data_IF_750243871972
#
_entry.id   IF_750243871972
#
_cell.length_a   1.000
_cell.length_b   1.000
_cell.length_c   1.000
_cell.angle_alpha   90.00
_cell.angle_beta   90.00
_cell.angle_gamma   90.00
#
_symmetry.space_group_name_H-M   'P 1'
#
loop_
_entity.id
_entity.type
_entity.pdbx_description
1 polymer ?
#
# COMPACT_ATOMS: atom_id res chain seq x y z
N UNK A 1 34.38 14.82 -22.48
CA UNK A 1 34.29 13.30 -22.86
C UNK A 1 34.99 13.00 -23.89
N UNK A 2 35.64 12.32 -24.60
CA UNK A 2 35.83 11.83 -25.52
C UNK A 2 35.49 10.14 -25.78
N UNK A 3 34.65 10.03 -24.76
CA UNK A 3 34.53 8.44 -24.98
C UNK A 3 32.82 7.99 -26.27
N UNK A 4 33.50 7.03 -26.82
CA UNK A 4 32.63 6.49 -27.87
C UNK A 4 30.98 6.20 -27.62
N UNK A 5 29.75 6.86 -27.86
CA UNK A 5 28.07 6.72 -27.72
C UNK A 5 28.13 5.08 -27.20
N UNK A 6 28.92 4.41 -28.04
CA UNK A 6 28.46 2.55 -27.64
C UNK A 6 28.94 2.38 -26.49
N UNK A 7 29.93 3.35 -25.96
CA UNK A 7 30.73 2.58 -24.37
C UNK A 7 30.14 3.38 -23.64
N UNK A 8 29.11 3.79 -23.43
CA UNK A 8 28.05 4.15 -22.28
C UNK A 8 27.61 3.56 -22.00
N UNK A 9 27.38 3.53 -20.47
CA UNK A 9 26.29 3.23 -19.57
C UNK A 9 24.84 3.28 -20.05
N UNK A 10 24.01 2.20 -19.59
CA UNK A 10 22.59 2.75 -20.08
C UNK A 10 22.19 4.16 -19.20
N UNK A 11 22.44 4.63 -18.20
CA UNK A 11 22.39 5.76 -17.50
C UNK A 11 23.08 7.16 -18.20
N UNK A 12 24.24 7.14 -18.81
CA UNK A 12 25.15 7.72 -19.40
C UNK A 12 24.01 7.85 -21.18
N UNK A 13 23.81 6.94 -21.96
CA UNK A 13 23.55 7.28 -22.55
C UNK A 13 21.58 7.22 -22.61
N UNK A 14 21.04 7.52 -21.78
CA UNK A 14 19.94 8.32 -21.28
C UNK A 14 19.75 9.62 -20.82
N UNK A 15 20.88 9.92 -20.28
CA UNK A 15 21.29 11.18 -20.00
C UNK A 15 21.22 12.09 -21.18
N UNK A 16 22.23 11.31 -21.77
CA UNK A 16 22.62 11.81 -23.20
C UNK A 16 21.22 12.28 -24.21
N UNK A 17 20.78 11.23 -24.09
CA UNK A 17 18.62 10.96 -24.90
C UNK A 17 18.43 12.01 -24.62
N UNK A 18 17.90 12.13 -23.69
CA UNK A 18 17.12 13.12 -22.71
C UNK A 18 17.71 14.49 -23.07
N UNK A 19 18.63 14.96 -22.57
CA UNK A 19 19.81 16.05 -23.34
C UNK A 19 19.21 16.54 -24.88
N UNK A 20 19.20 15.75 -25.81
CA UNK A 20 18.90 15.37 -26.71
C UNK A 20 17.44 16.02 -27.19
N UNK A 21 16.45 15.03 -27.02
CA UNK A 21 14.91 15.40 -26.46
C UNK A 21 14.67 16.83 -26.20
N UNK A 22 15.01 17.51 -25.02
CA UNK A 22 15.08 18.29 -24.33
C UNK A 22 15.20 19.69 -25.08
N UNK A 23 16.27 19.36 -26.04
CA UNK A 23 16.48 20.53 -27.14
C UNK A 23 16.04 20.64 -28.40
N UNK A 24 14.62 19.21 -28.91
CA UNK A 24 14.29 18.78 -29.82
C UNK A 24 12.83 19.56 -30.02
N UNK A 25 13.05 20.50 -31.00
CA UNK A 25 11.61 21.30 -31.33
C UNK A 25 10.77 19.88 -32.00
N UNK A 26 9.85 19.19 -31.33
CA UNK A 26 8.91 18.35 -31.77
C UNK A 26 7.32 18.52 -31.12
N UNK A 27 6.39 18.33 -32.00
CA UNK A 27 5.47 18.44 -31.81
C UNK A 27 4.58 17.25 -30.93
N UNK A 28 4.96 16.26 -31.15
CA UNK A 28 5.13 14.48 -30.70
C UNK A 28 5.81 14.22 -29.69
N UNK A 29 6.16 13.89 -28.66
CA UNK A 29 7.17 12.82 -27.99
C UNK A 29 6.75 12.01 -27.37
N UNK A 30 7.32 10.80 -27.61
CA UNK A 30 7.37 9.37 -27.12
C UNK A 30 8.46 9.22 -26.11
N UNK A 31 8.01 8.90 -25.13
CA UNK A 31 8.55 8.31 -24.10
C UNK A 31 8.60 7.38 -23.57
N UNK A 32 9.64 6.05 -23.70
CA UNK A 32 9.05 4.97 -23.13
C UNK A 32 10.42 4.54 -21.98
N UNK A 33 9.68 4.38 -20.76
CA UNK A 33 10.44 4.10 -19.68
C UNK A 33 11.56 5.11 -19.47
N UNK A 34 11.26 6.71 -20.07
CA UNK A 34 12.09 7.77 -19.61
C UNK A 34 12.48 7.91 -18.17
N UNK A 35 11.38 7.79 -17.27
CA UNK A 35 11.51 8.03 -16.22
C UNK A 35 12.27 6.92 -15.12
N UNK A 36 12.42 5.69 -15.28
CA UNK A 36 12.80 4.67 -14.44
C UNK A 36 14.25 4.18 -14.50
N UNK A 37 15.41 4.73 -14.97
CA UNK A 37 16.84 4.98 -15.16
C UNK A 37 16.92 6.38 -14.26
N UNK A 38 18.76 6.36 -13.33
CA UNK A 38 19.05 7.48 -13.21
C UNK A 38 18.99 7.71 -12.24
N UNK A 39 19.63 8.67 -11.54
CA UNK A 39 19.74 9.14 -10.04
C UNK A 39 18.29 10.57 -9.71
N UNK A 40 17.71 10.06 -8.11
CA UNK A 40 16.79 11.08 -7.98
C UNK A 40 16.71 12.26 -8.69
N UNK A 41 18.04 12.89 -9.04
CA UNK A 41 18.29 14.51 -9.59
C UNK A 41 17.78 14.79 -10.86
N UNK A 42 18.70 13.88 -11.38
CA UNK A 42 17.93 13.62 -13.13
C UNK A 42 17.01 13.28 -13.35
N UNK A 43 16.19 11.93 -12.87
CA UNK A 43 14.49 12.11 -12.40
C UNK A 43 13.65 13.40 -12.49
N UNK A 44 14.17 14.30 -12.01
CA UNK A 44 13.42 15.87 -11.17
C UNK A 44 13.67 16.29 -12.27
N UNK A 45 14.67 16.54 -12.96
CA UNK A 45 15.03 17.33 -14.09
C UNK A 45 13.99 16.61 -15.36
N UNK A 46 14.40 15.39 -15.24
CA UNK A 46 13.54 14.46 -16.67
C UNK A 46 11.63 15.50 -16.56
N UNK A 47 11.04 15.16 -15.46
CA UNK A 47 9.87 15.43 -14.87
C UNK A 47 9.59 16.79 -15.09
N UNK A 48 10.28 17.84 -14.68
CA UNK A 48 10.18 18.54 -14.96
C UNK A 48 10.29 19.35 -16.10
N UNK A 49 10.92 18.81 -17.08
CA UNK A 49 10.74 19.30 -18.38
C UNK A 49 10.14 18.48 -19.20
N UNK A 50 9.52 17.28 -18.98
CA UNK A 50 8.07 16.87 -19.67
C UNK A 50 7.01 18.02 -19.10
N UNK A 51 6.88 18.33 -18.23
CA UNK A 51 6.04 19.73 -17.62
C UNK A 51 6.41 20.73 -18.46
N UNK A 52 7.43 21.20 -18.10
CA UNK A 52 7.29 22.34 -19.48
C UNK A 52 6.90 22.06 -20.82
N UNK A 53 7.01 21.04 -21.51
CA UNK A 53 6.69 20.65 -22.55
C UNK A 53 4.97 20.26 -22.75
N UNK A 54 4.42 20.09 -21.69
CA UNK A 54 2.83 19.54 -21.45
C UNK A 54 2.93 21.13 -21.50
N UNK A 55 3.17 21.94 -20.58
CA UNK A 55 2.89 23.50 -20.57
C UNK A 55 3.09 24.49 -21.89
N UNK A 56 3.89 23.93 -22.61
CA UNK A 56 3.85 24.19 -23.66
C UNK A 56 2.99 24.10 -24.82
N UNK A 57 2.10 23.51 -24.50
CA UNK A 57 0.84 22.22 -25.82
C UNK A 57 1.50 21.52 -26.46
N UNK A 58 2.60 20.74 -26.16
CA UNK A 58 3.49 19.32 -26.76
C UNK A 58 2.42 18.32 -26.81
N UNK A 59 2.30 17.68 -27.73
CA UNK A 59 1.68 15.97 -27.00
C UNK A 59 2.48 15.27 -26.47
N UNK A 60 2.20 14.58 -25.51
CA UNK A 60 3.17 13.63 -25.11
C UNK A 60 2.31 11.96 -25.00
N UNK A 61 3.43 11.17 -25.24
CA UNK A 61 2.71 10.02 -25.09
C UNK A 61 3.75 9.02 -24.08
N UNK A 62 3.42 8.76 -23.12
CA UNK A 62 4.18 8.24 -21.76
C UNK A 62 4.17 6.95 -21.69
N UNK A 63 5.06 5.71 -22.13
CA UNK A 63 5.03 4.36 -21.31
C UNK A 63 5.96 4.16 -20.13
N UNK A 64 5.45 3.87 -18.72
CA UNK A 64 6.03 3.61 -18.04
C UNK A 64 5.55 2.23 -17.03
N UNK A 65 6.17 1.36 -15.92
CA UNK A 65 5.83 0.64 -15.34
C UNK A 65 5.16 1.04 -14.01
N UNK A 66 6.07 2.29 -13.61
CA UNK A 66 5.52 3.37 -12.31
C UNK A 66 4.19 3.87 -12.39
N UNK A 67 3.33 3.91 -11.63
CA UNK A 67 1.73 4.22 -11.79
C UNK A 67 1.77 6.02 -11.43
N UNK A 68 2.70 6.23 -10.90
CA UNK A 68 2.38 7.19 -9.80
C UNK A 68 2.91 7.98 -10.88
N UNK A 69 3.89 8.03 -11.89
CA UNK A 69 4.60 8.77 -13.02
C UNK A 69 3.73 9.31 -13.86
N UNK A 70 2.91 7.98 -14.39
CA UNK A 70 1.53 8.32 -15.46
C UNK A 70 0.56 9.09 -14.57
N UNK A 71 0.08 8.66 -13.03
CA UNK A 71 -0.56 9.45 -12.23
C UNK A 71 -0.49 11.11 -12.17
N UNK A 72 0.80 11.32 -12.26
CA UNK A 72 1.07 12.87 -11.74
C UNK A 72 1.66 13.63 -13.17
N UNK A 73 1.33 12.88 -14.77
CA UNK A 73 2.05 13.45 -15.67
C UNK A 73 0.84 13.45 -16.86
N UNK A 74 0.02 11.86 -16.79
CA UNK A 74 -0.97 11.68 -17.70
C UNK A 74 -2.16 12.45 -17.23
N UNK A 75 -3.01 13.37 -17.93
CA UNK A 75 -4.70 13.47 -17.33
C UNK A 75 -5.68 12.64 -18.11
N UNK A 76 -4.91 11.99 -19.08
CA UNK A 76 -5.75 10.39 -19.61
C UNK A 76 -4.94 9.49 -20.64
N UNK A 77 -5.27 8.08 -19.74
CA UNK A 77 -4.64 7.15 -20.37
C UNK A 77 -5.20 5.98 -21.24
N UNK A 78 -4.31 5.22 -21.48
CA UNK A 78 -4.87 3.74 -22.43
C UNK A 78 -4.79 2.44 -21.65
N UNK A 79 -5.70 1.75 -21.72
CA UNK A 79 -5.28 0.54 -21.04
C UNK A 79 -5.23 -0.52 -22.07
N UNK A 80 -4.08 -0.93 -22.65
CA UNK A 80 -3.81 -2.18 -23.59
C UNK A 80 -3.26 -3.72 -22.89
N UNK A 81 -4.28 -4.41 -23.37
CA UNK A 81 -4.28 -6.35 -22.77
C UNK A 81 -4.18 -6.80 -24.52
N UNK A 82 -3.60 -7.99 -24.46
CA UNK A 82 -2.75 -8.87 -25.84
C UNK A 82 -2.51 -7.94 -27.18
N UNK A 83 -2.40 -6.31 -27.12
CA UNK A 83 -2.69 -5.15 -28.09
C UNK A 83 -4.09 -4.75 -28.83
N UNK A 84 -5.11 -4.98 -27.47
CA UNK A 84 -6.39 -4.25 -28.08
C UNK A 84 -6.94 -3.28 -27.04
N UNK A 85 -6.94 -2.18 -27.06
CA UNK A 85 -7.84 -0.93 -26.42
C UNK A 85 -8.51 -1.89 -25.27
N UNK A 86 -8.39 -1.88 -24.18
CA UNK A 86 -9.95 -2.27 -23.29
C UNK A 86 -10.19 -1.20 -22.45
N UNK A 87 -9.36 -0.25 -22.14
CA UNK A 87 -9.83 1.03 -21.31
C UNK A 87 -9.44 2.35 -21.80
N UNK A 88 -10.19 3.42 -22.29
CA UNK A 88 -9.53 4.59 -21.78
C UNK A 88 -10.28 5.67 -21.58
N UNK A 89 -9.59 6.77 -21.07
CA UNK A 89 -10.14 7.91 -20.00
C UNK A 89 -9.28 8.57 -19.32
N UNK A 90 -10.22 8.96 -18.27
CA UNK A 90 -9.31 9.39 -17.22
C UNK A 90 -8.24 9.09 -16.33
N UNK A 91 -6.99 9.34 -16.51
CA UNK A 91 -6.01 8.25 -15.41
C UNK A 91 -6.06 8.14 -14.15
N UNK A 92 -6.81 8.38 -13.62
CA UNK A 92 -7.13 7.15 -12.34
C UNK A 92 -8.25 6.47 -12.43
N UNK A 93 -9.26 6.34 -13.65
CA UNK A 93 -10.21 5.13 -13.56
C UNK A 93 -9.67 4.25 -14.21
N UNK A 94 -8.56 4.79 -15.11
CA UNK A 94 -7.59 3.29 -15.88
C UNK A 94 -6.83 2.64 -15.09
N UNK A 95 -5.98 3.24 -14.37
CA UNK A 95 -4.83 3.04 -13.23
C UNK A 95 -5.86 1.89 -12.09
N UNK A 96 -7.17 2.29 -11.77
CA UNK A 96 -8.01 1.21 -11.10
C UNK A 96 -8.17 -0.18 -12.21
N UNK A 97 -8.64 0.20 -13.03
CA UNK A 97 -9.26 -1.39 -14.03
C UNK A 97 -7.59 -1.36 -14.36
N UNK A 98 -6.83 -1.08 -14.44
CA UNK A 98 -5.17 -1.97 -14.80
C UNK A 98 -5.36 -2.78 -13.62
N UNK A 99 -5.15 -2.56 -12.45
CA UNK A 99 -4.90 -2.81 -11.20
C UNK A 99 -5.77 -3.85 -11.08
N UNK A 100 -6.65 -3.63 -10.89
CA UNK A 100 -7.83 -5.12 -10.68
C UNK A 100 -7.65 -5.90 -11.29
N UNK A 101 -7.33 -5.74 -12.52
CA UNK A 101 -7.34 -7.06 -13.86
C UNK A 101 -5.31 -7.78 -12.87
N UNK A 102 -4.53 -7.35 -13.01
CA UNK A 102 -3.41 -7.55 -12.32
C UNK A 102 -3.52 -8.45 -11.77
N UNK A 103 -4.27 -7.82 -10.38
CA UNK A 103 -4.38 -8.41 -9.26
C UNK A 103 -5.15 -9.67 -9.01
N UNK A 104 -6.31 -9.46 -9.95
CA UNK A 104 -7.25 -10.55 -9.99
C UNK A 104 -6.84 -11.82 -10.61
N UNK A 105 -5.49 -11.63 -11.57
CA UNK A 105 -4.45 -12.66 -11.93
C UNK A 105 -3.87 -13.54 -11.14
N UNK A 106 -3.03 -12.53 -10.17
CA UNK A 106 -2.45 -12.81 -8.83
C UNK A 106 -2.72 -13.42 -7.99
N UNK A 107 -4.26 -12.85 -7.58
CA UNK A 107 -4.85 -13.60 -6.58
C UNK A 107 -5.88 -15.45 -7.15
N UNK A 108 -5.21 -15.58 -8.32
CA UNK A 108 -5.67 -16.89 -9.10
C UNK A 108 -4.32 -17.81 -8.43
N UNK A 109 -3.02 -17.28 -8.61
CA UNK A 109 -2.40 -18.11 -8.36
C UNK A 109 -1.86 -18.59 -6.63
N UNK A 110 -2.39 -18.07 -5.86
CA UNK A 110 -2.26 -17.85 -4.62
C UNK A 110 -3.34 -18.66 -3.72
N UNK A 111 -3.98 -19.16 -4.33
CA UNK A 111 -4.94 -20.10 -3.88
C UNK A 111 -4.41 -21.32 -3.27
N UNK A 112 -3.51 -21.59 -2.30
CA UNK A 112 -2.44 -22.46 -1.40
C UNK A 112 -2.09 -22.05 -0.17
N UNK A 113 -2.78 -21.33 0.17
CA UNK A 113 -2.71 -20.46 1.78
C UNK A 113 -4.15 -21.90 2.46
N UNK A 114 -3.38 -22.43 3.07
CA UNK A 114 -4.79 -24.07 3.73
C UNK A 114 -5.24 -22.72 5.18
N UNK A 115 -6.48 -22.88 4.97
CA UNK A 115 -7.34 -22.47 6.18
C UNK A 115 -7.25 -23.38 7.25
N UNK A 116 -7.26 -23.40 8.72
CA UNK A 116 -7.36 -24.39 9.56
C UNK A 116 -9.00 -24.56 9.79
N UNK A 117 -9.57 -25.94 9.94
CA UNK A 117 -11.28 -25.80 10.47
C UNK A 117 -11.07 -26.34 11.46
N UNK A 118 -10.01 -25.81 12.30
CA UNK A 118 -10.25 -26.25 14.02
C UNK A 118 -10.99 -25.39 15.09
N UNK A 119 -11.90 -24.99 15.13
CA UNK A 119 -12.32 -24.04 16.22
C UNK A 119 -12.07 -24.58 17.77
N UNK A 120 -10.48 -23.57 18.09
CA UNK A 120 -10.29 -23.40 19.95
C UNK A 120 -9.53 -22.25 20.06
N UNK A 121 -9.65 -21.13 19.70
CA UNK A 121 -9.05 -20.01 20.37
C UNK A 121 -10.54 -18.86 20.11
N UNK A 122 -11.67 -18.86 20.90
CA UNK A 122 -12.17 -17.96 21.22
C UNK A 122 -12.72 -17.85 22.81
N UNK A 123 -12.67 -17.81 23.76
CA UNK A 123 -13.60 -17.18 24.91
C UNK A 123 -13.24 -16.05 25.39
N UNK A 124 -14.15 -14.57 24.85
CA UNK A 124 -14.55 -13.55 25.63
C UNK A 124 -15.64 -14.07 26.67
N UNK A 125 -15.32 -14.08 27.51
CA UNK A 125 -16.69 -14.81 29.04
C UNK A 125 -17.38 -13.69 29.04
N UNK A 126 -18.90 -13.73 28.52
CA UNK A 126 -19.68 -14.01 29.58
C UNK A 126 -21.20 -13.35 28.18
N UNK A 127 -21.58 -14.74 27.57
CA UNK A 127 -22.92 -14.89 27.58
C UNK A 127 -22.48 -16.66 27.09
N UNK A 128 -23.45 -17.42 27.86
CA UNK A 128 -23.66 -18.88 27.91
C UNK A 128 -24.16 -19.73 26.71
N UNK A 129 -24.25 -18.50 25.49
CA UNK A 129 -24.86 -19.36 24.46
C UNK A 129 -24.42 -19.13 22.89
N UNK A 130 -24.07 -20.01 22.23
CA UNK A 130 -23.28 -20.40 20.85
C UNK A 130 -24.04 -19.38 19.89
N UNK A 131 -23.17 -18.29 19.71
CA UNK A 131 -23.79 -17.51 18.01
C UNK A 131 -24.22 -18.50 16.70
N UNK A 132 -24.55 -19.90 16.90
CA UNK A 132 -24.95 -20.71 15.97
C UNK A 132 -25.73 -21.48 15.66
N UNK A 133 -26.38 -21.45 16.91
CA UNK A 133 -27.64 -22.03 17.13
C UNK A 133 -29.07 -20.69 16.70
N UNK A 134 -29.20 -20.44 15.45
CA UNK A 134 -30.41 -19.70 15.07
C UNK A 134 -30.27 -19.58 13.42
N UNK A 135 -31.57 -20.95 13.10
CA UNK A 135 -31.64 -20.54 11.78
C UNK A 135 -30.80 -21.25 10.46
N UNK A 136 -31.48 -22.25 10.25
CA UNK A 136 -31.26 -23.20 8.71
C UNK A 136 -32.32 -22.28 7.85
N UNK A 137 -31.34 -22.14 6.78
CA UNK A 137 -32.27 -21.66 5.06
C UNK A 137 -31.61 -20.50 4.11
N UNK A 138 -31.16 -20.26 3.79
CA UNK A 138 -31.04 -19.28 2.65
C UNK A 138 -30.53 -18.15 3.29
N UNK A 139 -28.83 -18.21 2.24
CA UNK A 139 -28.26 -17.00 2.62
C UNK A 139 -27.36 -17.32 0.46
N UNK A 140 -27.82 -16.39 -0.26
CA UNK A 140 -26.65 -16.39 -1.95
C UNK A 140 -25.15 -16.01 -1.01
N UNK A 141 -24.59 -16.89 -1.37
CA UNK A 141 -22.29 -16.60 -0.88
C UNK A 141 -22.50 -15.22 -1.59
N UNK A 142 -21.96 -14.16 -0.96
CA UNK A 142 -21.12 -13.38 -1.22
C UNK A 142 -19.79 -13.78 -1.57
N UNK A 143 -18.67 -13.34 -2.62
CA UNK A 143 -17.63 -13.50 -3.23
C UNK A 143 -16.88 -12.91 -1.59
N UNK A 144 -16.20 -13.97 -0.22
CA UNK A 144 -15.67 -12.88 0.37
C UNK A 144 -14.31 -12.79 0.01
N UNK A 145 -14.07 -11.62 0.41
CA UNK A 145 -12.38 -11.49 0.67
C UNK A 145 -11.95 -11.82 1.47
N UNK A 146 -10.75 -12.04 1.45
CA UNK A 146 -9.86 -12.74 3.06
C UNK A 146 -10.02 -11.93 3.68
N UNK A 147 -10.40 -12.27 5.05
CA UNK A 147 -9.86 -11.20 5.89
C UNK A 147 -8.57 -10.83 6.57
N UNK A 148 -8.64 -9.64 6.52
CA UNK A 148 -7.13 -8.89 7.02
C UNK A 148 -6.49 -9.61 8.43
N UNK A 149 -6.07 -10.90 8.37
CA UNK A 149 -6.03 -11.67 9.49
C UNK A 149 -4.79 -12.69 9.21
N UNK A 150 -3.98 -12.67 9.70
CA UNK A 150 -3.10 -14.23 9.79
C UNK A 150 -2.70 -14.05 11.03
N UNK A 151 -2.32 -15.80 11.37
CA UNK A 151 -2.31 -16.46 12.71
C UNK A 151 -1.38 -17.64 12.05
N UNK A 152 -0.23 -18.10 12.79
CA UNK A 152 0.41 -18.81 12.77
C UNK A 152 0.35 -19.84 13.95
N UNK A 153 0.50 -21.11 13.55
CA UNK A 153 0.12 -22.10 14.72
C UNK A 153 1.18 -22.77 15.20
N UNK A 154 1.96 -23.12 16.42
CA UNK A 154 3.05 -24.26 16.18
C UNK A 154 4.55 -23.70 15.59
N UNK A 155 5.02 -24.84 15.36
CA UNK A 155 6.37 -24.20 15.24
C UNK A 155 6.95 -23.63 13.47
N UNK A 156 5.57 -23.64 12.91
CA UNK A 156 5.69 -22.50 11.49
C UNK A 156 5.58 -21.39 11.47
N UNK A 157 5.43 -20.83 12.74
CA UNK A 157 5.47 -19.60 13.60
C UNK A 157 6.66 -18.66 12.75
N UNK A 158 6.58 -17.36 11.74
CA UNK A 158 7.85 -16.97 11.70
C UNK A 158 8.67 -16.42 13.13
N UNK A 159 9.76 -16.26 12.71
CA UNK A 159 10.32 -16.53 14.42
C UNK A 159 11.70 -17.17 14.18
N UNK A 160 12.63 -16.72 15.29
CA UNK A 160 13.84 -17.32 15.85
C UNK A 160 14.16 -18.36 17.23
N UNK A 161 14.91 -17.83 17.86
CA UNK A 161 15.42 -18.54 19.48
C UNK A 161 14.83 -17.33 20.19
N UNK A 162 14.71 -16.02 19.83
CA UNK A 162 14.42 -14.56 20.63
C UNK A 162 12.73 -15.03 20.48
N UNK A 163 11.82 -14.49 19.64
CA UNK A 163 10.68 -14.41 19.08
C UNK A 163 10.01 -15.33 18.41
N UNK A 164 8.80 -15.78 18.04
CA UNK A 164 7.96 -15.91 17.02
C UNK A 164 6.66 -15.13 17.39
N UNK A 165 6.43 -14.85 15.77
CA UNK A 165 4.98 -14.15 15.66
C UNK A 165 3.69 -15.00 15.89
N UNK A 166 2.85 -14.65 16.45
CA UNK A 166 1.31 -15.27 16.13
C UNK A 166 0.29 -15.22 15.51
N UNK A 167 0.46 -13.55 15.23
CA UNK A 167 -0.94 -13.03 14.85
C UNK A 167 -0.80 -11.79 13.95
N UNK A 168 -1.43 -11.67 13.01
CA UNK A 168 -1.07 -9.94 12.57
C UNK A 168 -2.44 -9.93 12.00
N UNK A 169 -2.56 -8.75 12.49
CA UNK A 169 -4.49 -8.12 12.14
C UNK A 169 -4.90 -6.86 11.68
N UNK A 170 -5.43 -6.46 10.89
CA UNK A 170 -5.50 -4.77 10.62
C UNK A 170 -7.51 -5.19 10.53
N UNK A 171 -7.83 -3.99 11.14
CA UNK A 171 -9.12 -3.76 11.59
C UNK A 171 -9.68 -2.63 10.94
N UNK A 172 -10.71 -1.79 10.97
CA UNK A 172 -11.63 -0.61 11.69
C UNK A 172 -11.52 -0.76 12.55
N UNK A 173 -11.29 0.43 13.77
CA UNK A 173 -11.30 0.61 15.25
C UNK A 173 -12.70 0.91 15.37
N UNK A 174 -13.24 -0.17 15.95
CA UNK A 174 -14.27 -0.20 17.03
C UNK A 174 -15.41 -1.01 15.78
N UNK A 175 -15.24 -1.70 14.87
CA UNK A 175 -15.38 -2.41 13.78
C UNK A 175 -15.07 -3.79 14.15
N UNK A 176 -16.41 -4.92 13.59
CA UNK A 176 -15.82 -6.08 13.25
C UNK A 176 -14.71 -6.66 12.10
N UNK A 177 -14.30 -7.46 12.76
CA UNK A 177 -13.12 -7.82 11.53
C UNK A 177 -13.20 -7.78 10.04
N UNK A 178 -14.78 -8.49 9.69
CA UNK A 178 -15.31 -9.08 8.24
C UNK A 178 -16.05 -7.55 7.74
N UNK A 179 -16.13 -6.30 8.65
CA UNK A 179 -16.61 -5.08 8.06
C UNK A 179 -15.94 -3.91 7.06
N UNK A 180 -16.12 -3.43 6.43
CA UNK A 180 -15.42 -2.77 5.42
C UNK A 180 -14.68 -1.55 6.62
N UNK A 181 -13.16 -1.42 5.48
CA UNK A 181 -12.42 -0.26 6.27
C UNK A 181 -12.87 0.80 5.13
N UNK A 182 -13.17 2.44 5.40
CA UNK A 182 -13.63 3.40 4.78
C UNK A 182 -12.50 4.07 5.14
N UNK A 183 -12.66 5.58 4.32
CA UNK A 183 -11.62 6.23 4.45
C UNK A 183 -11.50 7.28 5.55
N UNK A 184 -12.80 7.04 6.63
CA UNK A 184 -12.91 7.93 7.72
C UNK A 184 -12.69 7.18 9.03
N UNK A 185 -12.32 5.40 8.70
CA UNK A 185 -12.03 4.99 9.61
C UNK A 185 -10.90 4.81 10.11
N UNK A 186 -10.78 5.09 11.89
CA UNK A 186 -9.52 5.04 11.92
C UNK A 186 -9.13 3.41 12.03
N UNK A 187 -7.79 3.19 11.46
CA UNK A 187 -7.59 1.80 11.38
C UNK A 187 -6.34 1.66 12.38
N UNK A 188 -6.98 0.22 13.06
CA UNK A 188 -6.33 -0.72 14.31
C UNK A 188 -5.51 -1.91 13.48
N UNK A 189 -4.00 -1.78 13.65
CA UNK A 189 -3.06 -2.59 13.23
C UNK A 189 -2.66 -3.03 15.01
N UNK A 190 -2.82 -4.61 14.62
CA UNK A 190 -2.60 -5.36 16.02
C UNK A 190 -1.57 -6.60 15.38
N UNK A 191 -0.55 -6.45 16.07
CA UNK A 191 0.97 -7.82 16.05
C UNK A 191 1.03 -8.19 17.17
N UNK A 192 0.35 -9.46 17.58
CA UNK A 192 0.77 -10.36 18.73
C UNK A 192 2.08 -11.81 18.40
N UNK A 193 3.37 -11.43 19.50
CA UNK A 193 4.13 -12.71 18.85
C UNK A 193 4.59 -12.98 20.24
N UNK A 194 5.09 -14.16 20.80
CA UNK A 194 5.76 -14.61 21.65
C UNK A 194 6.78 -14.37 21.99
N UNK A 195 7.85 -13.70 23.11
CA UNK A 195 9.06 -13.83 23.03
C UNK A 195 9.83 -14.68 24.36
N UNK A 196 10.29 -15.60 23.56
CA UNK A 196 11.02 -17.37 24.16
C UNK A 196 12.41 -16.78 25.48
N UNK A 197 13.14 -15.46 25.26
CA UNK A 197 14.35 -14.90 25.85
C UNK A 197 13.57 -13.80 27.15
N UNK A 198 14.40 -14.07 27.97
CA UNK A 198 14.41 -12.51 29.26
C UNK A 198 15.28 -12.04 28.75
N UNK A 199 15.51 -10.17 29.15
CA UNK A 199 16.77 -9.53 29.22
C UNK A 199 16.93 -9.04 27.71
N UNK A 200 16.16 -9.61 27.08
CA UNK A 200 16.26 -8.98 25.54
C UNK A 200 14.78 -8.02 25.20
N UNK A 201 15.53 -6.36 24.43
CA UNK A 201 14.02 -6.05 24.52
C UNK A 201 13.74 -6.57 22.66
N UNK A 202 12.45 -6.31 22.15
CA UNK A 202 12.26 -6.90 20.96
C UNK A 202 11.59 -5.71 20.29
N UNK A 203 11.83 -4.42 19.65
CA UNK A 203 10.93 -3.94 18.56
C UNK A 203 10.12 -3.97 17.60
N UNK A 204 8.75 -4.06 17.90
CA UNK A 204 8.02 -4.61 16.68
C UNK A 204 7.51 -3.30 15.69
N UNK A 205 7.74 -3.34 14.29
CA UNK A 205 7.87 -2.98 13.25
C UNK A 205 6.42 -3.50 12.62
N UNK A 206 6.26 -1.76 11.73
CA UNK A 206 4.99 -2.41 10.37
C UNK A 206 5.51 -1.28 8.91
N UNK A 207 6.03 -1.81 7.88
CA UNK A 207 5.44 -0.93 6.75
C UNK A 207 4.33 -0.96 6.09
N UNK A 208 3.79 0.34 5.49
CA UNK A 208 2.47 -0.07 4.96
C UNK A 208 3.43 0.87 3.24
N UNK A 209 2.68 -0.16 2.25
CA UNK A 209 2.78 -0.20 1.08
C UNK A 209 1.70 0.20 0.11
N UNK A 210 0.83 0.52 -0.92
CA UNK A 210 0.42 0.36 -1.49
C UNK A 210 0.31 -0.59 -2.79
N UNK A 211 -0.51 -0.76 -3.04
CA UNK A 211 -0.61 -2.28 -4.36
C UNK A 211 0.46 -2.36 -5.25
N UNK A 212 1.32 -1.29 -5.69
CA UNK A 212 2.23 -0.98 -6.70
C UNK A 212 3.45 -1.07 -5.68
N UNK A 213 3.59 -1.50 -4.53
CA UNK A 213 4.51 -1.89 -3.60
C UNK A 213 5.36 -0.60 -2.93
N UNK A 214 4.79 0.57 -3.57
CA UNK A 214 5.35 1.83 -2.90
C UNK A 214 5.25 2.00 -1.40
N UNK A 215 6.42 2.17 -0.65
CA UNK A 215 6.19 2.17 0.63
C UNK A 215 5.29 3.90 1.17
N UNK A 216 4.60 2.99 1.70
CA UNK A 216 4.21 4.52 2.23
C UNK A 216 4.49 5.55 3.74
N UNK A 217 4.53 4.43 4.78
CA UNK A 217 5.42 4.76 6.28
C UNK A 217 6.04 3.57 6.69
N UNK A 218 6.52 3.79 7.67
CA UNK A 218 6.74 3.02 8.19
C UNK A 218 6.37 3.32 9.65
N UNK A 219 6.17 2.72 10.63
CA UNK A 219 5.79 2.80 11.61
C UNK A 219 6.46 1.67 13.24
N UNK A 220 7.04 1.94 14.33
CA UNK A 220 7.23 1.06 15.10
C UNK A 220 7.19 1.63 16.59
N UNK A 221 8.25 0.53 17.97
CA UNK A 221 7.47 0.85 19.00
C UNK A 221 8.90 1.64 19.74
N UNK A 222 9.37 1.36 18.66
CA UNK A 222 10.90 2.56 19.54
C UNK A 222 11.15 3.56 20.22
N UNK A 223 9.69 4.49 20.13
CA UNK A 223 9.51 6.00 20.31
C UNK A 223 8.58 5.39 21.76
N UNK A 224 7.54 4.27 22.28
CA UNK A 224 7.08 4.19 23.06
C UNK A 224 7.61 3.16 24.41
N UNK A 225 8.31 2.47 23.76
CA UNK A 225 8.86 1.89 24.29
C UNK A 225 10.52 2.45 25.53
N UNK A 226 10.66 1.93 26.34
CA UNK A 226 11.96 2.16 26.99
C UNK A 226 12.76 1.00 26.78
N UNK A 227 13.85 0.76 26.49
CA UNK A 227 15.08 -0.22 26.45
C UNK A 227 14.65 -1.41 27.67
N UNK A 228 14.23 -0.56 28.87
CA UNK A 228 14.09 -1.29 29.85
C UNK A 228 12.70 -2.45 30.55
N UNK A 229 11.83 -1.77 29.41
CA UNK A 229 10.65 -2.50 29.09
C UNK A 229 10.04 -3.48 28.33
N UNK A 230 9.70 -4.63 28.80
CA UNK A 230 8.94 -5.77 28.68
C UNK A 230 9.92 -6.94 28.69
N UNK A 231 11.25 -6.90 29.21
CA UNK A 231 12.40 -8.04 29.44
C UNK A 231 11.77 -9.14 29.37
N UNK A 232 11.02 -8.88 30.13
CA UNK A 232 10.40 -10.60 30.71
C UNK A 232 9.60 -11.79 29.36
N UNK A 233 10.07 -12.91 29.55
CA UNK A 233 9.82 -13.58 28.48
C UNK A 233 8.36 -13.60 28.26
N UNK A 234 7.54 -14.55 27.53
CA UNK A 234 5.88 -14.00 27.73
C UNK A 234 4.92 -13.72 26.55
N UNK A 235 3.75 -13.62 26.31
CA UNK A 235 3.09 -13.39 24.75
C UNK A 235 3.10 -12.01 25.11
N UNK A 236 2.94 -11.57 24.22
CA UNK A 236 2.66 -9.65 24.22
C UNK A 236 2.05 -9.75 22.73
N UNK A 237 1.31 -8.41 22.36
CA UNK A 237 0.66 -8.02 21.63
C UNK A 237 0.72 -5.93 21.47
N UNK A 238 1.71 -5.75 20.48
CA UNK A 238 1.67 -4.49 19.66
C UNK A 238 0.28 -3.41 19.08
N UNK A 239 0.11 -2.58 19.38
CA UNK A 239 -1.18 -2.35 19.04
C UNK A 239 -0.60 -0.63 18.44
N UNK A 240 -0.83 -0.44 16.68
CA UNK A 240 -0.81 0.90 16.42
C UNK A 240 -2.09 0.99 15.30
N UNK A 241 -2.60 2.80 15.86
CA UNK A 241 -4.01 3.16 15.18
C UNK A 241 -3.46 4.01 14.24
N UNK A 242 -3.52 3.96 13.22
CA UNK A 242 -3.52 5.08 11.79
C UNK A 242 -5.45 6.01 12.03
N UNK A 243 -4.79 7.53 11.93
CA UNK A 243 -6.01 7.91 12.48
C UNK A 243 -6.93 7.83 10.75
N UNK A 244 -8.03 8.48 10.88
CA UNK A 244 -9.38 8.34 9.90
C UNK A 244 -9.15 9.34 8.75
N UNK A 245 -9.24 9.49 7.62
CA UNK A 245 -8.74 10.13 6.86
C UNK A 245 -7.08 10.60 6.77
N UNK A 246 -6.36 9.38 7.28
CA UNK A 246 -4.98 9.60 6.83
C UNK A 246 -4.72 9.30 5.19
N UNK A 247 -5.40 7.64 4.75
CA UNK A 247 -5.41 7.07 3.94
C UNK A 247 -5.83 7.24 3.00
N UNK A 248 -5.70 7.40 1.21
CA UNK A 248 -7.03 7.55 0.42
C UNK A 248 -7.32 5.83 -0.18
N UNK A 249 -8.41 5.71 -0.87
CA UNK A 249 -8.99 4.65 -1.46
C UNK A 249 -7.82 3.94 -1.86
N UNK A 250 -7.63 3.09 -1.60
CA UNK A 250 -6.99 1.89 -2.69
C UNK A 250 -6.86 0.19 -1.77
N UNK A 251 -5.97 -0.26 -2.03
CA UNK A 251 -5.45 -1.63 -1.61
C UNK A 251 -4.29 -1.34 -0.93
N UNK A 252 -3.79 -1.89 0.34
CA UNK A 252 -2.58 -1.70 1.33
C UNK A 252 -2.05 -3.09 1.46
N UNK A 253 -0.96 -3.00 1.48
CA UNK A 253 0.18 -4.30 2.12
C UNK A 253 0.62 -4.04 2.98
N UNK A 254 0.95 -4.89 4.03
CA UNK A 254 1.92 -4.72 5.61
C UNK A 254 3.27 -5.93 5.26
N UNK A 255 3.88 -5.33 5.53
CA UNK A 255 5.00 -5.56 5.89
C UNK A 255 5.91 -5.42 7.64
N UNK A 256 6.50 -6.26 7.88
CA UNK A 256 6.40 -6.82 9.42
C UNK A 256 7.88 -6.63 9.45
N UNK A 257 8.46 -5.60 10.28
CA UNK A 257 9.97 -5.56 10.92
C UNK A 257 10.47 -5.53 12.26
N UNK A 258 11.18 -6.46 12.31
CA UNK A 258 11.43 -6.43 13.96
C UNK A 258 12.76 -6.36 14.16
N UNK A 259 13.08 -5.89 15.17
CA UNK A 259 14.71 -5.30 15.58
C UNK A 259 14.96 -5.56 16.98
N UNK A 260 15.66 -5.86 17.28
CA UNK A 260 16.31 -5.90 18.95
C UNK A 260 17.24 -4.92 19.43
N UNK A 261 16.77 -4.78 20.77
CA UNK A 261 17.86 -3.64 21.27
C UNK A 261 17.67 -1.87 20.22
N UNK A 262 16.49 -1.72 19.38
CA UNK A 262 16.45 -0.81 19.02
C UNK A 262 17.02 -0.92 17.39
N UNK A 263 18.52 -1.36 17.34
CA UNK A 263 19.33 -1.46 16.47
C UNK A 263 19.83 -2.48 15.98
N UNK A 264 19.56 -3.95 15.84
CA UNK A 264 19.68 -4.98 14.88
C UNK A 264 18.64 -5.40 14.31
N UNK A 265 18.51 -5.37 13.06
CA UNK A 265 17.17 -6.00 12.58
C UNK A 265 17.56 -7.14 12.59
N UNK A 266 16.48 -8.44 13.25
CA UNK A 266 16.28 -9.16 13.29
C UNK A 266 15.30 -10.33 12.52
N UNK A 267 14.27 -9.61 12.12
CA UNK A 267 13.65 -10.36 10.75
C UNK A 267 12.79 -9.42 9.86
N UNK A 268 12.68 -9.74 8.86
CA UNK A 268 11.79 -8.99 7.57
C UNK A 268 11.10 -9.67 6.85
N UNK A 269 9.64 -9.59 7.02
CA UNK A 269 8.58 -10.16 6.03
C UNK A 269 7.41 -9.15 5.70
N UNK A 270 8.11 -9.48 4.25
CA UNK A 270 7.52 -8.59 3.29
C UNK A 270 6.13 -9.05 2.67
N UNK A 271 5.09 -7.40 2.80
CA UNK A 271 3.86 -7.72 2.08
C UNK A 271 3.18 -9.13 2.31
N UNK A 272 3.61 -9.29 3.82
CA UNK A 272 2.25 -10.42 4.64
C UNK A 272 1.40 -10.21 4.32
N UNK A 273 0.20 -9.65 4.57
CA UNK A 273 -0.67 -9.04 4.66
C UNK A 273 -1.37 -8.12 3.81
N UNK A 274 -2.65 -7.93 3.35
CA UNK A 274 -3.38 -6.72 2.65
C UNK A 274 -4.87 -6.72 2.98
N UNK A 275 -4.97 -5.33 2.93
CA UNK A 275 -6.59 -4.75 2.75
C UNK A 275 -7.07 -3.93 1.99
N UNK A 276 -8.07 -3.60 1.99
CA UNK A 276 -8.89 -2.48 1.06
C UNK A 276 -8.85 -1.62 2.34
N UNK A 277 -9.12 -0.19 1.65
CA UNK A 277 -9.56 0.89 2.00
C UNK A 277 -10.67 1.77 0.88
N UNK A 278 -11.72 1.52 1.06
CA UNK A 278 -13.22 2.65 0.32
C UNK A 278 -13.44 3.64 0.74
N UNK A 279 -14.16 4.08 -0.52
CA UNK A 279 -14.87 5.40 -0.49
C UNK A 279 -16.07 5.46 0.70
N UNK A 280 -16.13 5.61 1.33
CA UNK A 280 -17.76 5.57 2.47
C UNK A 280 -18.51 5.62 1.29
N UNK A 281 -20.03 5.35 1.48
CA UNK A 281 -20.83 5.71 0.64
C UNK A 281 -21.31 7.09 0.72
N UNK A 282 -21.36 8.03 1.56
CA UNK A 282 -21.47 9.57 2.10
C UNK A 282 -20.22 9.75 0.81
N UNK A 283 -19.22 9.66 1.14
CA UNK A 283 -17.91 10.27 0.25
C UNK A 283 -18.52 10.12 -1.27
N UNK A 284 -18.72 8.78 -1.81
CA UNK A 284 -19.40 8.61 -3.22
C UNK A 284 -19.83 9.39 -3.73
N UNK A 285 -21.15 9.82 -2.85
CA UNK A 285 -22.08 10.36 -3.14
C UNK A 285 -22.26 12.07 -2.41
N UNK A 286 -21.37 12.54 -2.50
CA UNK A 286 -21.06 13.59 -2.14
C UNK A 286 -21.34 14.92 -3.35
N UNK A 287 -22.32 16.04 -3.00
CA UNK A 287 -22.30 16.92 -4.31
C UNK A 287 -20.67 17.44 -5.07
N UNK A 288 -19.57 17.48 -4.42
CA UNK A 288 -18.41 17.78 -4.76
C UNK A 288 -18.06 16.65 -5.73
N UNK A 289 -18.09 15.29 -5.88
CA UNK A 289 -17.89 14.09 -6.38
C UNK A 289 -18.52 14.52 -8.41
N UNK A 290 -19.37 15.35 -8.68
CA UNK A 290 -20.06 15.87 -9.72
C UNK A 290 -19.03 17.10 -10.75
N UNK A 291 -18.06 17.57 -9.49
CA UNK A 291 -17.42 18.40 -10.21
C UNK A 291 -15.85 17.72 -10.08
N UNK A 292 -15.45 17.29 -8.94
CA UNK A 292 -14.10 17.02 -8.95
C UNK A 292 -14.15 15.10 -8.56
N UNK A 293 -12.82 14.61 -9.28
CA UNK A 293 -12.66 13.28 -9.13
C UNK A 293 -12.18 13.02 -8.14
N UNK A 294 -11.91 11.64 -7.26
CA UNK A 294 -11.01 11.11 -6.20
C UNK A 294 -9.63 11.72 -5.77
N UNK A 295 -9.37 12.81 -4.69
CA UNK A 295 -8.46 13.30 -4.42
C UNK A 295 -7.06 11.75 -5.05
N UNK A 296 -6.30 12.67 -5.68
CA UNK A 296 -4.93 11.77 -5.90
C UNK A 296 -4.18 11.11 -4.91
N UNK A 297 -3.36 10.57 -4.80
CA UNK A 297 -1.94 10.50 -3.88
C UNK A 297 -2.16 9.21 -2.76
N UNK A 298 -1.85 8.66 -1.83
CA UNK A 298 -1.82 7.77 -0.88
C UNK A 298 -2.07 8.10 0.42
N UNK A 299 -1.89 9.17 0.34
CA UNK A 299 -2.30 9.75 1.96
C UNK A 299 -3.70 11.10 1.70
N UNK A 300 -4.32 11.49 2.58
CA UNK A 300 -5.14 12.30 2.29
C UNK A 300 -6.12 12.77 3.82
N UNK A 301 -4.75 13.43 4.60
CA UNK A 301 -5.06 13.93 5.92
C UNK A 301 -5.95 15.08 5.59
N UNK A 302 -7.17 15.25 6.77
CA UNK A 302 -8.05 16.06 6.43
C UNK A 302 -7.63 17.35 7.48
N UNK A 303 -6.66 18.47 6.41
CA UNK A 303 -6.27 19.34 6.60
C UNK A 303 -7.12 20.33 7.39
N UNK A 304 -7.02 21.15 8.30
CA UNK A 304 -7.61 22.63 8.95
C UNK A 304 -7.76 23.64 8.08
N UNK A 305 -8.47 24.25 7.37
CA UNK A 305 -8.51 25.61 6.19
C UNK A 305 -8.87 26.53 6.70
N UNK A 306 -8.62 27.81 6.96
CA UNK A 306 -9.34 29.11 7.03
C UNK A 306 -8.96 29.49 5.76
N UNK A 307 -9.97 30.40 5.45
CA UNK A 307 -10.41 31.20 4.30
C UNK A 307 -10.66 32.49 4.94
N UNK A 308 -9.99 33.70 4.70
CA UNK A 308 -10.88 35.17 5.07
C UNK A 308 -10.52 36.04 3.51
N UNK A 309 -11.64 36.52 3.52
CA UNK A 309 -11.91 37.52 2.74
C UNK A 309 -10.64 38.70 2.95
N UNK A 310 -9.52 39.35 2.60
CA UNK A 310 -9.45 40.13 2.89
C UNK A 310 -9.89 41.35 2.19
N UNK A 311 -10.16 42.64 2.62
CA UNK A 311 -10.38 43.66 2.67
C UNK A 311 -8.98 44.88 1.82
#
# INVERSE_FOLDING_TARGET
MDTPVKNYSSGMYMRLAFAVIAHVDADIFLFDEVLSVGDAAFRFKCQRKINELVNAGKTIILVSHNLNDVANICPQCLLLDGGVVKASGQTFGILNDYMEASISESLSDTQQATYPEDKKFYDDKNSGQSIWERHPDNYNKPEKLPLPLIVWEGDNAPGNDLFCLRRVQVKAAGKELHEKVVIEDAIEISIAFEKKTDDVFIDMGFGLSDKSGVLVFISNTKEINHPESHKEKGFYESKAVIPGNWLNSSVYSLSIFVAKDKTENIMNLAFILSFKVEFSDAELQSEWRKYYPPDPGLLRPKLQWTVDKKQ
#
